data_IF_202860432476
#
_entry.id   IF_202860432476
#
_cell.length_a   1.000
_cell.length_b   1.000
_cell.length_c   1.000
_cell.angle_alpha   90.00
_cell.angle_beta   90.00
_cell.angle_gamma   90.00
#
_symmetry.space_group_name_H-M   'P 1'
#
loop_
_entity.id
_entity.type
_entity.pdbx_description
1 polymer ?
#
# COMPACT_ATOMS: atom_id res chain seq x y z
N UNK A 1 -1.75 6.08 5.94
CA UNK A 1 -1.41 6.10 7.64
C UNK A 1 -2.57 6.47 8.53
N UNK A 2 -2.16 6.30 10.17
CA UNK A 2 -3.40 6.85 10.79
C UNK A 2 -4.45 5.37 11.50
N UNK A 3 -5.23 5.68 12.69
CA UNK A 3 -5.52 4.83 13.63
C UNK A 3 -6.57 3.95 13.01
N UNK A 4 -7.29 4.79 12.28
CA UNK A 4 -8.94 4.04 11.42
C UNK A 4 -8.12 3.05 10.52
N UNK A 5 -6.74 3.23 9.65
CA UNK A 5 -6.37 2.44 8.76
C UNK A 5 -5.74 1.04 9.45
N UNK A 6 -5.08 1.22 10.83
CA UNK A 6 -4.75 0.11 11.63
C UNK A 6 -5.56 -0.58 12.17
N UNK A 7 -7.03 -0.46 12.52
CA UNK A 7 -7.90 -0.91 12.95
C UNK A 7 -8.62 -1.94 11.96
N UNK A 8 -8.75 -1.10 10.39
CA UNK A 8 -9.35 -1.78 9.48
C UNK A 8 -8.57 -3.03 9.09
N UNK A 9 -7.27 -2.73 8.97
CA UNK A 9 -6.04 -3.48 8.57
C UNK A 9 -6.15 -4.86 9.29
N UNK A 10 -6.18 -4.68 10.76
CA UNK A 10 -6.21 -5.46 11.82
C UNK A 10 -7.02 -6.33 11.99
N UNK A 11 -8.71 -6.09 11.52
CA UNK A 11 -9.99 -6.75 11.44
C UNK A 11 -9.74 -8.02 10.31
N UNK A 12 -8.63 -6.61 8.95
CA UNK A 12 -8.54 -8.06 7.50
C UNK A 12 -7.66 -9.09 8.07
N UNK A 13 -6.85 -8.52 8.85
CA UNK A 13 -5.21 -10.00 8.88
C UNK A 13 -5.94 -10.78 9.60
N UNK A 14 -6.05 -9.99 10.62
CA UNK A 14 -6.03 -11.15 12.10
C UNK A 14 -7.45 -10.99 13.07
N UNK A 15 -8.47 -10.49 12.49
CA UNK A 15 -10.06 -10.42 13.02
C UNK A 15 -10.00 -10.03 14.11
N UNK A 16 -9.11 -9.23 14.33
CA UNK A 16 -9.12 -7.77 16.30
C UNK A 16 -8.50 -7.09 16.02
N UNK A 17 -8.51 -6.60 16.39
CA UNK A 17 -7.77 -4.63 16.94
C UNK A 17 -6.08 -4.85 17.33
N UNK A 18 -6.08 -5.42 17.14
CA UNK A 18 -4.66 -5.50 17.75
C UNK A 18 -3.19 -4.68 17.22
N UNK A 19 -3.26 -4.58 15.89
CA UNK A 19 -2.76 -3.32 15.55
C UNK A 19 -2.80 -1.86 15.90
N UNK A 20 -3.85 -1.59 16.94
CA UNK A 20 -4.41 -0.58 17.31
C UNK A 20 -3.43 -0.79 19.04
N UNK A 21 -3.05 -1.61 19.15
CA UNK A 21 -1.92 -1.80 20.49
C UNK A 21 -0.55 -2.01 20.37
N UNK A 22 -0.38 -2.55 18.67
CA UNK A 22 1.08 -3.32 18.81
C UNK A 22 1.21 -2.78 17.65
N UNK A 23 1.34 -1.50 17.10
CA UNK A 23 1.27 -1.22 15.54
C UNK A 23 2.96 -1.78 14.90
N UNK A 24 4.03 -2.05 15.70
CA UNK A 24 5.26 -2.74 15.17
C UNK A 24 5.11 -4.21 14.72
N UNK A 25 3.86 -5.04 14.99
CA UNK A 25 3.60 -6.17 13.80
C UNK A 25 3.84 -5.34 12.77
N UNK A 26 3.60 -4.61 12.10
CA UNK A 26 3.32 -4.00 11.09
C UNK A 26 5.02 -3.72 10.13
N UNK A 27 5.49 -3.81 11.14
CA UNK A 27 7.46 -3.47 10.74
C UNK A 27 7.42 -5.17 10.44
N UNK A 28 7.24 -6.03 10.64
CA UNK A 28 7.86 -7.36 10.35
C UNK A 28 7.49 -7.68 9.01
N UNK A 29 8.32 -8.87 8.06
CA UNK A 29 8.18 -8.81 6.81
C UNK A 29 6.80 -9.06 6.39
N UNK A 30 6.73 -10.12 6.77
CA UNK A 30 5.00 -10.88 6.37
C UNK A 30 3.95 -9.79 6.56
N UNK A 31 4.22 -9.32 7.98
CA UNK A 31 2.76 -8.29 8.27
C UNK A 31 2.84 -6.84 7.27
N UNK A 32 4.13 -6.55 6.93
CA UNK A 32 4.69 -5.46 6.10
C UNK A 32 3.65 -5.40 4.77
N UNK A 33 3.84 -6.74 4.13
CA UNK A 33 3.67 -7.32 2.78
C UNK A 33 2.15 -7.64 2.61
N UNK A 34 1.29 -8.15 3.96
CA UNK A 34 0.03 -8.01 3.80
C UNK A 34 -0.70 -6.86 3.95
N UNK A 35 -0.14 -6.13 4.89
CA UNK A 35 -0.99 -4.63 5.00
C UNK A 35 -0.67 -3.93 3.58
N UNK A 36 -0.18 -3.93 3.30
CA UNK A 36 0.53 -3.45 1.54
C UNK A 36 -0.38 -3.92 1.14
N UNK A 37 -0.60 -5.49 0.65
CA UNK A 37 -1.51 -5.79 -0.39
C UNK A 37 -2.79 -5.53 0.25
N UNK A 38 -2.84 -5.12 1.35
CA UNK A 38 -4.47 -5.01 1.85
C UNK A 38 -5.02 -3.89 1.40
N UNK A 39 -4.10 -2.89 1.68
CA UNK A 39 -4.18 -1.77 1.41
C UNK A 39 -4.41 -1.21 0.20
N UNK A 40 -3.19 -1.86 -1.09
CA UNK A 40 -3.70 -1.88 -2.13
C UNK A 40 -5.02 -2.47 -2.25
N UNK A 41 -5.82 -3.07 -2.65
CA UNK A 41 -6.58 -4.32 -2.73
C UNK A 41 -8.18 -3.05 -1.79
N UNK A 42 -8.07 -2.92 -0.93
CA UNK A 42 -9.16 -1.57 -0.82
C UNK A 42 -9.30 -0.17 -1.26
N UNK A 43 -8.01 0.36 -1.50
CA UNK A 43 -8.46 1.50 -1.90
C UNK A 43 -8.29 1.25 -4.06
N UNK A 44 -8.65 0.01 -4.18
CA UNK A 44 -9.40 -0.07 -6.02
C UNK A 44 -7.67 -0.22 -6.82
N UNK A 45 -6.75 0.02 -6.06
CA UNK A 45 -5.14 0.44 -7.25
C UNK A 45 -4.87 -0.37 -8.31
N UNK A 46 -5.68 -1.78 -8.19
CA UNK A 46 -5.57 -2.90 -9.51
C UNK A 46 -6.11 -1.77 -10.96
N UNK A 47 -7.71 -1.12 -10.88
CA UNK A 47 -8.02 -1.00 -11.85
C UNK A 47 -7.31 0.64 -12.09
N UNK A 48 -6.58 1.00 -11.87
CA UNK A 48 -5.34 2.30 -12.05
C UNK A 48 -4.71 1.65 -12.61
N UNK A 49 -3.69 0.46 -12.07
CA UNK A 49 -2.70 0.00 -12.68
C UNK A 49 -2.89 -0.79 -13.80
N UNK A 50 -3.81 -1.14 -14.12
CA UNK A 50 -4.67 -2.09 -15.40
C UNK A 50 -4.73 -1.18 -16.32
N UNK A 51 -5.00 0.28 -16.00
CA UNK A 51 -5.52 1.41 -17.28
C UNK A 51 -3.64 2.52 -17.45
N UNK A 52 -2.46 1.86 -16.45
CA UNK A 52 -1.12 2.30 -16.19
C UNK A 52 -1.45 3.92 -15.78
N UNK A 53 -2.41 3.61 -14.72
CA UNK A 53 -2.36 5.88 -14.37
C UNK A 53 -1.87 5.21 -13.19
N UNK A 54 -0.28 5.74 -12.82
CA UNK A 54 0.61 5.56 -11.94
C UNK A 54 0.63 7.08 -11.21
N UNK A 55 0.27 8.08 -11.72
CA UNK A 55 -0.21 9.47 -11.30
C UNK A 55 -1.59 9.40 -10.32
N UNK A 56 -2.25 8.76 -10.29
CA UNK A 56 -3.64 8.30 -9.99
C UNK A 56 -3.15 7.55 -8.96
N UNK A 57 -2.34 6.66 -9.08
CA UNK A 57 -1.99 5.46 -8.11
C UNK A 57 -1.15 6.20 -6.64
N UNK A 58 0.11 7.49 -7.39
CA UNK A 58 0.36 8.57 -6.96
C UNK A 58 -0.53 8.80 -5.44
N UNK A 59 -1.31 9.55 -6.22
CA UNK A 59 -1.85 10.58 -5.37
C UNK A 59 -3.19 9.67 -4.62
N UNK A 60 -3.57 8.54 -4.85
CA UNK A 60 -4.54 8.03 -3.93
C UNK A 60 -3.62 7.34 -2.55
N UNK A 61 -2.28 6.63 -2.90
CA UNK A 61 -1.47 6.06 -1.75
C UNK A 61 -0.96 7.64 -0.93
N UNK A 62 -0.62 8.63 -0.92
CA UNK A 62 -0.01 9.78 -0.29
C UNK A 62 -0.65 11.30 -0.35
N UNK A 63 -2.16 10.89 -1.32
CA UNK A 63 -2.95 11.85 -0.59
C UNK A 63 -1.91 13.66 -2.17
N UNK A 64 -1.00 13.04 -2.84
CA UNK A 64 -0.56 14.11 -3.45
C UNK A 64 0.78 13.62 -4.54
N UNK A 65 1.40 14.16 -4.97
CA UNK A 65 2.46 13.88 -5.92
C UNK A 65 4.15 13.58 -5.16
N UNK A 66 4.17 13.76 -3.94
CA UNK A 66 5.17 13.64 -2.89
C UNK A 66 5.99 12.12 -3.25
N UNK A 67 7.35 12.54 -3.57
CA UNK A 67 8.39 11.11 -4.26
C UNK A 67 7.74 10.77 -5.50
N UNK A 68 7.05 11.74 -6.43
CA UNK A 68 6.90 10.68 -7.73
C UNK A 68 7.80 10.44 -8.96
N UNK A 69 8.64 10.83 -8.53
CA UNK A 69 9.81 10.97 -9.35
C UNK A 69 10.54 9.58 -9.30
N UNK A 70 10.50 9.65 -8.26
CA UNK A 70 11.83 8.13 -7.35
C UNK A 70 10.70 7.11 -7.31
N UNK A 71 9.38 7.38 -7.12
CA UNK A 71 8.42 6.01 -7.46
C UNK A 71 8.46 5.36 -8.77
N UNK A 72 8.25 6.76 -10.06
CA UNK A 72 8.71 6.35 -11.17
C UNK A 72 9.57 5.73 -11.85
N UNK A 73 11.07 6.00 -10.95
CA UNK A 73 12.28 5.14 -11.10
C UNK A 73 12.42 4.10 -11.25
N UNK A 74 11.83 3.68 -9.92
CA UNK A 74 11.77 2.37 -9.44
C UNK A 74 10.97 1.31 -9.50
N UNK A 75 9.48 2.05 -10.34
CA UNK A 75 8.38 1.59 -11.62
C UNK A 75 9.03 0.94 -12.58
N UNK A 76 9.68 1.96 -13.51
CA UNK A 76 10.98 1.01 -14.34
C UNK A 76 11.28 0.23 -14.09
N UNK A 77 12.38 0.30 -13.36
CA UNK A 77 13.38 -0.69 -12.84
C UNK A 77 12.96 -1.67 -12.94
N UNK A 78 11.79 -1.85 -11.95
CA UNK A 78 10.60 -3.02 -11.83
C UNK A 78 10.25 -3.78 -13.24
N UNK A 79 9.89 -2.68 -14.72
CA UNK A 79 9.71 -3.52 -15.74
C UNK A 79 10.42 -3.82 -16.62
N UNK A 80 11.46 -3.11 -16.57
CA UNK A 80 12.60 -3.47 -17.06
C UNK A 80 13.11 -5.24 -16.65
N UNK A 81 12.75 -5.62 -15.54
CA UNK A 81 13.38 -7.11 -15.26
C UNK A 81 11.68 -8.12 -15.24
N UNK A 82 10.94 -7.35 -15.44
CA UNK A 82 9.43 -8.21 -15.38
C UNK A 82 8.57 -8.57 -16.64
N UNK A 83 8.87 -7.29 -17.45
CA UNK A 83 8.77 -7.27 -19.14
C UNK A 83 9.65 -7.88 -19.91
#
# INVERSE_FOLDING_TARGET
TGRANYEACSEALFGDSRLLNTPELLEQPVYAALSAGWFWQKEGLNTLADKGDFLAITKRINGGTNGLADREALYKRALEVLQ
#
